data_IF_262320659098
#
_entry.id   IF_262320659098
#
_cell.length_a   1.000
_cell.length_b   1.000
_cell.length_c   1.000
_cell.angle_alpha   90.00
_cell.angle_beta   90.00
_cell.angle_gamma   90.00
#
_symmetry.space_group_name_H-M   'P 1'
#
loop_
_entity.id
_entity.type
_entity.pdbx_description
1 polymer ?
#
# COMPACT_ATOMS: atom_id res chain seq x y z
N UNK A 1 13.45 -43.73 -15.54
CA UNK A 1 14.05 -43.39 -14.42
C UNK A 1 13.75 -41.67 -14.25
N UNK A 2 12.11 -41.39 -14.62
CA UNK A 2 12.04 -40.39 -12.96
C UNK A 2 12.07 -39.16 -13.54
N UNK A 3 11.05 -38.33 -13.73
CA UNK A 3 10.91 -36.74 -13.93
C UNK A 3 10.73 -36.42 -12.23
N UNK A 4 11.00 -35.44 -12.04
CA UNK A 4 10.50 -35.12 -10.56
C UNK A 4 9.74 -33.72 -10.86
N UNK A 5 8.50 -33.19 -11.14
CA UNK A 5 7.69 -31.57 -10.86
C UNK A 5 8.19 -31.64 -9.35
N UNK A 6 7.54 -30.61 -8.98
CA UNK A 6 7.10 -29.77 -7.41
C UNK A 6 5.34 -29.81 -7.74
N UNK A 7 5.10 -30.34 -6.60
CA UNK A 7 3.60 -30.04 -6.19
C UNK A 7 3.77 -28.71 -5.71
N UNK A 8 2.24 -28.12 -5.78
CA UNK A 8 1.98 -26.47 -4.88
C UNK A 8 1.32 -27.72 -3.48
N UNK A 9 1.47 -27.54 -2.39
CA UNK A 9 1.27 -27.46 -0.92
C UNK A 9 0.59 -25.94 -0.61
N UNK A 10 -0.41 -25.51 -0.89
CA UNK A 10 -1.45 -24.61 -0.34
C UNK A 10 -2.77 -25.05 -0.17
N UNK A 11 -3.47 -25.85 0.66
CA UNK A 11 -4.68 -25.97 0.99
C UNK A 11 -5.27 -26.11 2.40
N UNK A 12 -5.88 -25.96 3.32
CA UNK A 12 -6.48 -26.01 4.52
C UNK A 12 -5.18 -25.23 5.50
N UNK A 13 -6.39 -24.08 5.99
CA UNK A 13 -7.06 -24.81 7.52
C UNK A 13 -8.34 -23.77 7.87
N UNK A 14 -9.49 -24.17 8.07
CA UNK A 14 -10.24 -23.69 8.27
C UNK A 14 -11.50 -24.72 8.80
N UNK A 15 -11.77 -24.22 10.07
CA UNK A 15 -13.10 -25.07 10.87
C UNK A 15 -12.76 -25.66 12.18
N UNK A 16 -12.37 -25.08 13.47
CA UNK A 16 -14.16 -25.23 13.90
C UNK A 16 -14.14 -24.11 15.31
N UNK A 17 -15.13 -23.44 15.40
CA UNK A 17 -15.37 -23.33 17.09
C UNK A 17 -16.46 -22.96 17.23
N UNK A 18 -17.66 -23.28 17.52
CA UNK A 18 -19.13 -23.34 17.41
C UNK A 18 -19.49 -22.97 18.42
N UNK A 19 -20.42 -21.77 18.15
CA UNK A 19 -20.86 -21.01 19.36
C UNK A 19 -22.02 -21.59 20.37
N UNK A 20 -21.94 -21.66 21.34
CA UNK A 20 -23.42 -21.58 22.51
C UNK A 20 -23.85 -20.07 22.94
N UNK A 21 -24.78 -20.18 22.63
CA UNK A 21 -25.48 -18.88 23.02
C UNK A 21 -25.79 -19.23 24.62
N UNK A 22 -25.91 -18.15 25.24
CA UNK A 22 -26.36 -17.55 26.32
C UNK A 22 -26.04 -16.22 26.64
N UNK A 23 -27.34 -15.66 26.92
CA UNK A 23 -27.17 -13.99 27.23
C UNK A 23 -26.59 -13.27 28.37
N UNK A 24 -26.31 -12.38 28.20
CA UNK A 24 -26.42 -10.71 29.42
C UNK A 24 -25.16 -9.98 29.81
N UNK A 25 -24.96 -8.88 29.34
CA UNK A 25 -24.16 -7.93 30.01
C UNK A 25 -23.14 -7.77 30.36
N UNK A 26 -22.34 -6.34 30.02
CA UNK A 26 -21.01 -5.84 30.51
C UNK A 26 -19.57 -5.66 30.52
N UNK A 27 -19.31 -4.95 29.62
CA UNK A 27 -18.34 -4.31 29.61
C UNK A 27 -17.02 -4.94 30.53
N UNK A 28 -15.89 -5.01 30.23
CA UNK A 28 -14.77 -4.19 30.50
C UNK A 28 -13.55 -5.00 29.45
N UNK A 29 -12.71 -3.79 29.50
CA UNK A 29 -11.15 -4.11 28.61
C UNK A 29 -10.49 -4.95 29.95
N UNK A 30 -9.72 -5.92 29.51
CA UNK A 30 -8.32 -6.76 29.44
C UNK A 30 -8.19 -7.86 29.46
N UNK A 31 -7.15 -8.58 28.90
CA UNK A 31 -6.34 -9.94 29.53
C UNK A 31 -6.92 -11.50 28.34
N UNK A 32 -6.31 -11.12 26.75
CA UNK A 32 -5.89 -12.83 27.35
C UNK A 32 -4.41 -12.60 26.87
N UNK A 33 -3.62 -13.02 27.94
CA UNK A 33 -2.47 -13.61 28.42
C UNK A 33 -2.58 -15.09 28.52
N UNK A 34 -1.56 -15.46 26.90
CA UNK A 34 -1.46 -16.73 26.50
C UNK A 34 -0.32 -16.90 26.41
N UNK A 35 0.30 -17.84 27.14
CA UNK A 35 1.32 -18.37 27.38
C UNK A 35 1.83 -19.46 26.50
N UNK A 36 2.70 -18.23 25.69
CA UNK A 36 4.22 -18.81 24.76
C UNK A 36 5.48 -19.07 25.82
N UNK A 37 5.91 -19.96 25.89
CA UNK A 37 7.61 -20.22 26.48
C UNK A 37 8.15 -20.31 25.07
N UNK A 38 8.24 -18.72 24.73
CA UNK A 38 9.67 -18.30 23.96
C UNK A 38 9.13 -16.78 23.66
N UNK A 39 10.12 -16.12 23.28
CA UNK A 39 9.80 -14.94 23.87
C UNK A 39 8.87 -14.68 22.14
N UNK A 40 7.91 -13.57 22.29
CA UNK A 40 7.38 -13.30 20.79
C UNK A 40 8.26 -12.41 19.99
N UNK A 41 8.78 -12.76 18.86
CA UNK A 41 9.77 -12.61 17.97
C UNK A 41 9.42 -10.91 17.56
N UNK A 42 10.20 -9.71 17.79
CA UNK A 42 9.52 -8.77 17.72
C UNK A 42 8.79 -8.37 16.27
N UNK A 43 7.86 -7.77 16.63
CA UNK A 43 7.15 -6.61 15.13
C UNK A 43 7.12 -5.70 14.63
N UNK A 44 8.24 -5.86 13.65
CA UNK A 44 8.40 -5.18 12.74
C UNK A 44 7.12 -4.27 11.98
N UNK A 45 6.54 -3.18 12.48
CA UNK A 45 5.62 -2.90 11.47
C UNK A 45 6.40 -1.41 10.71
N UNK A 46 5.74 -1.62 9.31
CA UNK A 46 6.43 -0.64 8.37
C UNK A 46 4.80 0.34 7.82
N UNK A 47 4.58 1.26 8.07
CA UNK A 47 3.79 2.13 7.22
C UNK A 47 4.50 2.67 6.13
N UNK A 48 4.20 2.34 4.46
CA UNK A 48 4.64 3.44 3.10
C UNK A 48 4.27 3.59 2.08
N UNK A 49 2.46 3.63 2.36
CA UNK A 49 1.63 3.78 1.51
C UNK A 49 1.05 5.63 2.24
N UNK A 50 1.96 6.14 1.70
CA UNK A 50 2.09 7.36 2.38
C UNK A 50 3.14 7.80 3.23
N UNK A 51 3.15 8.82 4.31
CA UNK A 51 4.47 8.98 4.65
C UNK A 51 5.44 7.53 5.51
N UNK A 52 6.40 7.68 5.45
CA UNK A 52 7.19 6.35 5.78
C UNK A 52 7.13 6.54 7.25
N UNK A 53 6.72 5.97 8.05
CA UNK A 53 7.29 5.16 9.46
C UNK A 53 7.47 3.73 10.01
N UNK A 54 8.68 3.66 11.08
CA UNK A 54 8.82 2.12 11.43
C UNK A 54 8.40 2.20 13.08
N UNK A 55 8.07 1.02 13.42
CA UNK A 55 7.92 0.75 14.57
C UNK A 55 8.40 -0.52 15.47
N UNK A 56 8.51 -0.72 16.07
CA UNK A 56 8.27 -2.79 16.95
C UNK A 56 7.81 -2.40 17.94
N UNK A 57 6.94 -3.74 18.08
CA UNK A 57 5.90 -3.43 19.09
C UNK A 57 5.39 -2.26 19.48
N UNK A 58 5.43 -1.69 18.47
CA UNK A 58 4.31 -0.34 18.52
C UNK A 58 5.22 0.96 19.15
N UNK A 59 6.60 1.01 19.39
CA UNK A 59 7.64 1.56 19.25
C UNK A 59 7.87 2.23 18.57
N UNK A 60 7.47 3.64 17.86
CA UNK A 60 8.20 4.32 16.91
C UNK A 60 9.71 3.82 16.93
N UNK A 61 9.84 4.11 15.71
CA UNK A 61 11.91 3.91 15.55
C UNK A 61 12.45 5.72 14.65
N UNK A 62 11.99 6.69 14.98
CA UNK A 62 12.46 7.96 14.73
C UNK A 62 13.68 7.94 13.89
N UNK A 63 14.61 7.11 14.32
CA UNK A 63 15.58 7.11 13.08
C UNK A 63 15.90 6.65 11.77
N UNK A 64 14.68 5.85 11.42
CA UNK A 64 14.06 5.20 10.15
C UNK A 64 13.15 6.25 9.71
N UNK A 65 12.40 6.52 10.33
CA UNK A 65 10.97 7.12 9.73
C UNK A 65 11.59 8.96 8.94
N UNK A 66 11.38 8.14 7.31
CA UNK A 66 11.43 8.76 6.50
C UNK A 66 12.99 9.40 6.12
N UNK A 67 13.93 8.47 6.88
CA UNK A 67 15.24 8.70 6.50
C UNK A 67 16.12 7.90 5.20
N UNK A 68 17.37 8.14 5.09
CA UNK A 68 18.04 7.56 3.94
C UNK A 68 18.19 6.15 4.89
N UNK A 69 18.55 5.79 5.72
CA UNK A 69 19.02 4.49 6.39
C UNK A 69 17.42 3.71 6.48
N UNK A 70 16.07 4.33 6.42
CA UNK A 70 14.76 3.88 6.31
C UNK A 70 14.30 3.08 5.00
N UNK A 71 14.82 3.95 4.07
CA UNK A 71 14.49 4.13 2.39
C UNK A 71 15.28 2.20 2.16
N UNK A 72 16.68 2.42 3.03
CA UNK A 72 17.79 1.03 2.42
C UNK A 72 16.73 0.22 3.18
N UNK A 73 16.49 0.35 4.72
CA UNK A 73 15.86 -0.79 5.00
C UNK A 73 14.36 -0.89 4.51
N UNK A 74 13.78 -0.02 3.93
CA UNK A 74 12.54 -0.64 3.31
C UNK A 74 12.99 -1.36 1.10
N UNK A 75 13.79 -0.62 0.97
CA UNK A 75 14.49 -1.19 -0.40
C UNK A 75 15.27 -2.80 0.39
N UNK A 76 15.41 -3.70 0.96
CA UNK A 76 16.34 -4.36 1.44
C UNK A 76 15.08 -5.26 1.53
N UNK A 77 13.67 -4.86 2.49
CA UNK A 77 12.69 -5.45 2.99
C UNK A 77 11.77 -6.24 1.44
N UNK A 78 11.49 -4.95 0.50
CA UNK A 78 10.92 -5.38 -0.45
C UNK A 78 11.37 -6.21 -1.80
N UNK A 79 12.92 -6.49 -1.92
CA UNK A 79 13.11 -7.59 -2.70
C UNK A 79 13.27 -8.72 -1.54
N UNK A 80 12.40 -9.64 -2.23
CA UNK A 80 12.56 -10.81 -1.21
C UNK A 80 13.38 -11.83 -1.79
N UNK A 81 13.90 -12.26 -0.70
CA UNK A 81 15.20 -13.41 -1.19
C UNK A 81 16.51 -13.42 -2.04
N UNK A 82 16.65 -12.18 -2.87
CA UNK A 82 17.64 -12.07 -3.01
C UNK A 82 19.14 -11.39 -2.08
N UNK A 83 20.14 -11.83 -1.97
CA UNK A 83 21.25 -11.74 -1.47
C UNK A 83 22.17 -10.20 -2.79
N UNK A 84 21.42 -8.80 -2.08
CA UNK A 84 22.03 -7.86 -2.59
C UNK A 84 23.48 -7.65 -2.18
N UNK A 85 24.45 -7.50 -3.65
CA UNK A 85 25.69 -6.84 -3.39
C UNK A 85 25.70 -6.00 -3.31
N UNK A 86 26.58 -5.43 -1.80
CA UNK A 86 26.68 -4.40 -0.95
C UNK A 86 27.49 -3.60 -2.05
N UNK A 87 28.15 -3.55 -2.91
CA UNK A 87 29.13 -2.68 -4.11
C UNK A 87 27.94 -2.36 -5.04
N UNK A 88 26.75 -2.69 -5.26
CA UNK A 88 25.70 -2.42 -6.03
C UNK A 88 24.62 -1.56 -5.53
N UNK A 89 24.00 -1.99 -3.94
CA UNK A 89 23.42 -1.48 -3.37
C UNK A 89 24.29 0.43 -3.18
N UNK A 90 25.48 0.18 -2.89
CA UNK A 90 26.50 1.37 -2.12
C UNK A 90 26.40 2.43 -3.63
N UNK A 91 26.86 1.97 -4.68
CA UNK A 91 26.81 2.41 -5.93
C UNK A 91 25.02 3.20 -6.03
N UNK A 92 24.22 2.41 -5.55
CA UNK A 92 22.99 3.26 -5.92
C UNK A 92 22.43 4.20 -5.08
N UNK A 93 22.67 3.94 -3.88
CA UNK A 93 22.10 5.00 -2.79
C UNK A 93 23.16 6.13 -2.99
N UNK A 94 24.70 5.93 -3.15
CA UNK A 94 25.49 7.12 -3.28
C UNK A 94 26.30 6.85 -4.67
N UNK A 95 25.55 7.56 -5.59
CA UNK A 95 26.01 7.60 -7.06
C UNK A 95 27.39 8.27 -7.33
N UNK A 96 27.16 9.49 -6.69
CA UNK A 96 28.34 10.47 -6.82
C UNK A 96 29.30 10.56 -5.58
N UNK A 97 29.07 9.26 -5.43
CA UNK A 97 30.53 8.94 -4.48
C UNK A 97 31.50 8.31 -5.16
N UNK A 98 33.01 8.04 -4.96
CA UNK A 98 33.52 6.93 -4.42
C UNK A 98 33.58 5.47 -3.94
N UNK A 99 33.68 4.48 -4.99
CA UNK A 99 33.06 3.03 -4.68
C UNK A 99 33.45 2.98 -3.07
N UNK A 100 34.94 3.40 -2.62
CA UNK A 100 35.29 2.91 -1.19
C UNK A 100 34.42 4.27 -0.45
N UNK A 101 33.94 5.35 -0.52
CA UNK A 101 33.46 6.19 0.03
C UNK A 101 32.01 5.66 0.43
N UNK A 102 31.52 5.15 -0.90
CA UNK A 102 29.79 4.73 -1.19
C UNK A 102 29.80 3.54 -0.30
N UNK A 103 30.64 2.69 -0.22
CA UNK A 103 31.17 1.30 1.21
C UNK A 103 30.95 1.23 2.19
N UNK A 104 31.56 2.74 2.75
CA UNK A 104 31.50 3.22 3.73
C UNK A 104 30.56 3.80 4.33
N UNK A 105 29.66 4.55 3.97
CA UNK A 105 28.67 5.25 3.93
C UNK A 105 27.53 4.06 3.75
N UNK A 106 26.88 3.05 2.83
CA UNK A 106 26.57 1.77 3.25
C UNK A 106 26.72 1.07 4.94
N UNK A 107 28.10 0.87 4.95
CA UNK A 107 27.96 0.17 6.57
C UNK A 107 27.55 0.93 7.62
N UNK A 108 27.95 2.37 7.78
CA UNK A 108 27.58 3.22 8.57
C UNK A 108 25.61 3.05 8.65
N UNK A 109 25.20 2.81 7.29
CA UNK A 109 23.86 2.65 7.43
C UNK A 109 23.33 1.73 7.82
N UNK A 110 23.77 0.61 7.29
CA UNK A 110 23.47 -0.80 8.04
C UNK A 110 23.62 -0.78 9.52
N UNK A 111 24.24 -0.33 10.29
CA UNK A 111 24.96 -0.27 11.21
C UNK A 111 23.56 0.23 12.06
N UNK A 112 23.54 1.60 11.26
CA UNK A 112 22.60 2.32 11.99
C UNK A 112 21.13 2.02 12.57
N UNK A 113 20.93 1.07 10.91
CA UNK A 113 19.70 0.31 11.10
C UNK A 113 19.34 -0.87 12.12
N UNK A 114 20.90 -1.42 12.41
CA UNK A 114 20.97 -2.76 13.09
C UNK A 114 20.70 -2.58 14.53
N UNK A 115 21.28 -1.43 15.28
CA UNK A 115 21.28 -0.91 16.48
C UNK A 115 19.92 -0.39 16.61
N UNK A 116 19.26 0.05 15.69
CA UNK A 116 17.29 -0.08 15.83
C UNK A 116 16.74 -0.93 16.01
N UNK A 117 17.28 -2.18 15.40
CA UNK A 117 16.33 -3.03 15.20
C UNK A 117 16.57 -4.08 16.43
N UNK A 118 18.45 -4.03 16.56
CA UNK A 118 19.17 -5.20 17.80
C UNK A 118 18.43 -4.61 19.07
N UNK A 119 17.97 -3.34 19.35
CA UNK A 119 17.45 -3.25 20.66
C UNK A 119 16.23 -4.01 20.97
N UNK A 120 15.44 -4.42 20.06
CA UNK A 120 14.44 -5.13 20.10
C UNK A 120 14.54 -6.85 20.01
N UNK A 121 15.84 -7.35 19.87
CA UNK A 121 16.18 -8.41 19.82
C UNK A 121 15.51 -9.25 18.53
N UNK A 122 15.52 -8.41 17.29
CA UNK A 122 15.18 -9.41 16.07
C UNK A 122 16.54 -9.13 15.07
N UNK A 123 16.67 -10.70 14.69
CA UNK A 123 17.12 -10.40 13.30
C UNK A 123 16.96 -10.47 12.09
N UNK A 124 16.42 -8.87 11.84
CA UNK A 124 15.91 -8.17 10.68
C UNK A 124 17.13 -8.29 9.35
N UNK A 125 18.65 -8.31 9.54
CA UNK A 125 19.28 -7.78 8.46
C UNK A 125 20.45 -9.25 8.78
N UNK A 126 20.36 -9.74 7.66
CA UNK A 126 21.44 -10.76 7.32
C UNK A 126 22.55 -9.88 6.27
N UNK A 127 23.99 -9.79 6.93
CA UNK A 127 24.75 -9.41 5.83
C UNK A 127 26.21 -9.97 6.28
N UNK A 128 26.81 -10.38 5.17
CA UNK A 128 28.28 -10.60 4.99
C UNK A 128 29.01 -9.59 4.40
N UNK A 129 30.56 -9.76 4.16
CA UNK A 129 31.18 -8.84 3.48
C UNK A 129 31.07 -8.30 2.30
N UNK A 130 30.53 -9.48 1.40
CA UNK A 130 30.06 -9.01 0.20
C UNK A 130 28.41 -8.78 -0.13
N UNK A 131 27.70 -9.16 0.66
CA UNK A 131 26.33 -9.32 0.18
C UNK A 131 25.35 -8.92 1.89
N UNK A 132 24.61 -8.12 1.22
CA UNK A 132 23.67 -8.06 2.20
C UNK A 132 22.10 -8.44 1.79
N UNK A 133 21.12 -9.08 2.47
CA UNK A 133 20.17 -9.29 2.51
C UNK A 133 18.82 -8.75 4.52
N UNK A 134 17.51 -8.13 3.49
CA UNK A 134 16.56 -8.37 5.14
C UNK A 134 15.59 -10.04 5.24
N UNK A 135 16.13 -10.26 6.41
CA UNK A 135 16.06 -11.51 7.15
C UNK A 135 14.26 -11.97 6.93
N UNK A 136 13.37 -12.53 6.44
CA UNK A 136 12.24 -12.73 6.57
C UNK A 136 11.68 -13.95 7.43
N UNK A 137 12.94 -14.06 8.32
CA UNK A 137 12.08 -15.40 9.19
C UNK A 137 11.61 -14.43 10.96
N UNK A 138 12.00 -12.72 10.48
CA UNK A 138 11.16 -12.38 11.69
C UNK A 138 9.82 -12.04 11.28
N UNK A 139 9.24 -11.73 12.32
CA UNK A 139 7.52 -10.95 12.03
C UNK A 139 7.78 -9.75 11.42
N UNK A 140 7.08 -9.45 10.57
CA UNK A 140 7.42 -8.05 9.58
C UNK A 140 5.62 -7.52 9.24
N UNK A 141 5.21 -6.90 9.92
CA UNK A 141 3.80 -6.07 8.82
C UNK A 141 3.96 -4.92 8.20
N UNK A 142 3.81 -5.02 6.93
CA UNK A 142 3.92 -4.03 5.99
C UNK A 142 2.54 -3.67 5.21
N UNK A 143 2.11 -2.35 5.35
CA UNK A 143 1.01 -1.71 4.70
C UNK A 143 0.96 -2.00 3.17
N UNK A 144 1.92 -2.44 2.35
CA UNK A 144 2.08 -2.52 1.02
C UNK A 144 1.20 -4.11 0.72
N UNK A 145 2.05 -4.61 2.03
CA UNK A 145 1.70 -6.20 1.80
C UNK A 145 0.17 -6.52 1.97
N UNK A 146 -0.54 -5.95 3.13
CA UNK A 146 -2.32 -5.71 3.08
C UNK A 146 -2.68 -5.45 2.00
N UNK A 147 -2.23 -4.22 1.20
CA UNK A 147 -3.17 -3.79 0.07
C UNK A 147 -3.10 -5.01 -0.74
N UNK A 148 -1.95 -5.70 -1.02
CA UNK A 148 -1.25 -6.62 -2.38
C UNK A 148 -2.29 -7.64 -2.28
N UNK A 149 -2.34 -8.71 -0.72
CA UNK A 149 -2.88 -9.81 -0.55
C UNK A 149 -4.31 -9.47 0.06
N UNK A 150 -5.37 -8.50 -0.17
CA UNK A 150 -6.36 -8.43 0.18
C UNK A 150 -7.51 -8.62 -1.05
N UNK A 151 -8.35 -9.85 -0.11
CA UNK A 151 -9.57 -10.34 -0.66
C UNK A 151 -10.00 -9.57 -1.66
N UNK A 152 -10.59 -10.40 -2.60
CA UNK A 152 -11.51 -9.78 -3.51
C UNK A 152 -13.01 -9.82 -2.26
N UNK A 153 -14.01 -9.29 -1.05
CA UNK A 153 -14.23 -8.85 -0.96
C UNK A 153 -14.78 -7.70 0.30
N UNK A 154 -15.63 -6.99 -0.29
CA UNK A 154 -15.76 -5.33 0.26
C UNK A 154 -14.71 -5.07 1.43
N UNK A 155 -15.38 -5.86 2.62
CA UNK A 155 -14.24 -5.60 3.92
C UNK A 155 -13.14 -5.68 3.76
N UNK A 156 -12.61 -6.78 3.13
CA UNK A 156 -11.11 -6.54 2.78
C UNK A 156 -10.60 -5.66 2.41
N UNK A 157 -11.54 -5.48 1.12
CA UNK A 157 -10.53 -4.20 0.43
C UNK A 157 -10.94 -3.10 1.42
N UNK A 158 -11.68 -2.81 2.03
CA UNK A 158 -11.80 -1.29 2.31
C UNK A 158 -10.81 -1.67 3.63
N UNK A 159 -10.23 -2.21 4.54
CA UNK A 159 -9.20 -2.47 5.08
C UNK A 159 -7.92 -1.99 4.11
N UNK A 160 -7.51 -2.90 3.01
CA UNK A 160 -6.38 -2.30 1.82
C UNK A 160 -6.65 -1.27 1.76
N UNK A 161 -7.15 -0.78 1.51
CA UNK A 161 -7.93 1.03 0.72
C UNK A 161 -7.57 2.01 2.12
N UNK A 162 -7.91 1.70 3.42
CA UNK A 162 -7.66 2.44 4.54
C UNK A 162 -6.06 2.15 4.56
N UNK A 163 -5.08 1.51 4.33
CA UNK A 163 -3.87 1.86 4.28
C UNK A 163 -3.03 2.39 3.76
N UNK A 164 -3.77 3.03 2.26
CA UNK A 164 -3.14 4.09 1.20
C UNK A 164 -3.34 4.79 1.96
N UNK A 165 -2.56 6.17 2.54
CA UNK A 165 -2.90 7.32 3.28
C UNK A 165 -1.85 8.24 2.14
N UNK A 166 -1.20 8.37 1.26
CA UNK A 166 -0.90 8.83 0.09
C UNK A 166 0.20 8.04 -0.86
N UNK A 167 0.88 8.85 -1.36
CA UNK A 167 1.96 7.71 -2.86
C UNK A 167 2.97 7.27 -1.37
N UNK A 168 3.45 6.22 -1.92
CA UNK A 168 4.84 5.34 -1.88
C UNK A 168 5.63 6.35 -0.94
N UNK A 169 6.39 6.34 -0.04
CA UNK A 169 7.26 7.24 0.63
C UNK A 169 7.11 8.39 0.00
N UNK A 170 6.14 9.03 0.65
CA UNK A 170 5.47 10.56 0.64
C UNK A 170 6.40 11.12 1.62
N UNK A 171 7.12 12.28 1.06
CA UNK A 171 7.30 13.50 1.72
C UNK A 171 9.17 13.32 2.22
N UNK A 172 9.47 12.46 1.41
CA UNK A 172 10.68 11.99 1.77
C UNK A 172 11.63 12.63 0.38
N UNK A 173 11.01 13.18 -0.63
CA UNK A 173 11.48 13.55 -2.36
C UNK A 173 12.73 13.91 -2.42
N UNK A 174 12.95 15.00 -1.00
CA UNK A 174 14.26 15.70 -1.25
C UNK A 174 15.48 15.01 -0.91
N UNK A 175 14.93 13.52 0.38
CA UNK A 175 15.80 12.58 0.85
C UNK A 175 16.07 11.09 0.08
N UNK A 176 15.83 11.29 -1.28
CA UNK A 176 15.75 10.22 -2.23
C UNK A 176 17.25 10.34 -3.29
N UNK A 177 17.62 9.83 -3.03
CA UNK A 177 19.12 9.69 -4.13
C UNK A 177 18.77 9.65 -5.57
N UNK A 178 19.64 10.59 -6.73
CA UNK A 178 19.08 10.16 -7.83
C UNK A 178 19.34 8.98 -8.50
N UNK A 179 18.67 8.81 -9.40
CA UNK A 179 19.24 7.76 -10.17
C UNK A 179 18.44 6.82 -10.02
N UNK A 180 18.79 5.06 -10.08
CA UNK A 180 18.29 4.24 -9.78
C UNK A 180 17.18 3.65 -9.06
N UNK A 181 17.65 4.44 -7.54
CA UNK A 181 16.75 4.36 -6.45
C UNK A 181 15.52 5.54 -6.79
N UNK A 182 15.93 6.60 -6.91
CA UNK A 182 14.37 7.22 -7.65
C UNK A 182 13.51 6.66 -8.42
N UNK A 183 14.35 6.27 -10.01
CA UNK A 183 13.33 5.83 -10.53
C UNK A 183 12.67 4.52 -9.70
N UNK A 184 12.91 3.94 -9.25
CA UNK A 184 12.60 2.27 -8.30
C UNK A 184 11.42 2.95 -7.34
N UNK A 185 11.46 3.84 -6.70
CA UNK A 185 10.37 4.49 -5.88
C UNK A 185 9.23 5.21 -7.00
N UNK A 186 9.49 5.72 -7.82
CA UNK A 186 9.02 6.50 -9.01
C UNK A 186 8.12 5.06 -9.58
N UNK A 187 8.48 4.40 -9.99
CA UNK A 187 7.88 3.00 -10.38
C UNK A 187 6.61 2.03 -9.18
N UNK A 188 7.45 1.89 -7.95
CA UNK A 188 6.87 1.68 -6.53
C UNK A 188 5.26 2.59 -6.44
N UNK A 189 5.24 3.84 -6.70
CA UNK A 189 4.32 4.51 -6.35
C UNK A 189 3.46 4.55 -7.68
N UNK A 190 3.47 4.51 -8.87
CA UNK A 190 2.74 4.04 -9.87
C UNK A 190 2.26 2.63 -9.97
N UNK A 191 3.09 1.95 -9.21
CA UNK A 191 2.64 0.04 -9.46
C UNK A 191 1.61 0.22 -7.73
N UNK A 192 1.42 0.55 -6.82
CA UNK A 192 0.54 0.91 -5.62
C UNK A 192 -0.34 1.18 -5.78
N UNK A 193 -0.88 3.06 -6.77
CA UNK A 193 -1.70 3.26 -7.13
C UNK A 193 -2.82 2.78 -7.90
N UNK A 194 -2.14 2.11 -9.12
CA UNK A 194 -2.80 1.28 -9.60
C UNK A 194 -3.46 -0.18 -9.24
N UNK A 195 -2.64 -0.38 -8.08
CA UNK A 195 -3.14 -1.83 -7.28
C UNK A 195 -4.45 -1.22 -6.56
N UNK A 196 -4.29 0.25 -5.41
CA UNK A 196 -5.55 0.90 -4.93
C UNK A 196 -6.34 0.79 -5.75
N UNK A 197 -6.47 1.65 -6.87
CA UNK A 197 -7.64 1.77 -8.05
C UNK A 197 -7.87 0.56 -8.30
N UNK A 198 -7.58 -0.74 -8.56
CA UNK A 198 -8.04 -1.39 -9.01
C UNK A 198 -8.40 -2.12 -7.95
N UNK A 199 -8.16 -2.42 -6.96
CA UNK A 199 -9.44 -2.65 -5.63
C UNK A 199 -10.53 -1.91 -5.41
N UNK A 200 -10.02 -0.33 -5.35
CA UNK A 200 -11.74 0.78 -5.48
C UNK A 200 -12.57 -0.06 -6.82
N UNK A 201 -12.20 0.14 -7.80
CA UNK A 201 -12.73 -0.14 -8.64
C UNK A 201 -13.90 -1.83 -8.82
N UNK A 202 -13.17 -2.80 -8.10
CA UNK A 202 -13.42 -4.38 -7.58
C UNK A 202 -14.33 -3.75 -6.60
N UNK A 203 -14.56 -3.31 -5.59
CA UNK A 203 -15.17 -2.99 -4.65
C UNK A 203 -16.17 -2.17 -4.67
N UNK A 204 -16.20 -0.77 -5.64
CA UNK A 204 -17.51 -0.48 -6.11
C UNK A 204 -18.34 -1.78 -7.28
N UNK A 205 -17.50 -2.89 -8.16
CA UNK A 205 -18.22 -3.44 -8.81
C UNK A 205 -18.93 -4.44 -8.26
N UNK A 206 -18.52 -5.03 -6.90
CA UNK A 206 -19.29 -5.92 -5.58
C UNK A 206 -20.34 -5.29 -5.41
N UNK A 207 -20.36 -3.98 -5.03
CA UNK A 207 -21.38 -3.44 -4.36
C UNK A 207 -22.23 -3.07 -4.73
N UNK A 208 -22.11 -2.43 -6.47
CA UNK A 208 -23.25 -2.54 -7.44
C UNK A 208 -23.96 -3.37 -7.76
N UNK A 209 -23.59 -4.72 -7.95
CA UNK A 209 -23.99 -6.18 -8.24
C UNK A 209 -25.16 -6.59 -6.85
N UNK A 210 -24.61 -5.78 -5.50
CA UNK A 210 -25.73 -6.43 -4.66
C UNK A 210 -26.37 -4.33 -4.42
N UNK A 211 -26.98 -3.86 -4.96
CA UNK A 211 -27.39 -3.04 -4.83
C UNK A 211 -27.13 -1.82 -4.07
N UNK A 212 -25.91 -1.81 -3.23
CA UNK A 212 -25.24 -1.18 -2.32
C UNK A 212 -23.83 -0.25 -3.01
N UNK A 213 -24.20 0.31 -4.15
CA UNK A 213 -23.08 1.50 -4.75
C UNK A 213 -22.32 2.09 -4.54
N UNK A 214 -23.75 2.73 -3.83
CA UNK A 214 -23.23 4.55 -3.22
C UNK A 214 -22.56 4.14 -1.47
N UNK A 215 -22.16 3.07 -1.07
CA UNK A 215 -20.66 2.76 -0.38
C UNK A 215 -19.41 2.94 -0.60
N UNK A 216 -19.05 2.68 -2.04
CA UNK A 216 -18.12 2.99 -2.66
C UNK A 216 -17.91 4.20 -2.65
N UNK A 217 -18.84 5.74 -2.23
CA UNK A 217 -18.46 6.55 -2.33
C UNK A 217 -17.30 7.63 -1.98
N UNK A 218 -17.53 7.07 -0.35
CA UNK A 218 -16.70 7.86 0.43
C UNK A 218 -15.45 7.62 -0.08
N UNK A 219 -14.64 5.95 -0.79
CA UNK A 219 -13.73 6.16 -0.36
C UNK A 219 -12.84 6.44 -2.35
N UNK A 220 -13.87 6.23 -2.89
CA UNK A 220 -13.66 6.90 -4.19
C UNK A 220 -13.31 8.41 -4.22
N UNK A 221 -14.26 9.24 -3.26
CA UNK A 221 -13.51 10.61 -3.25
C UNK A 221 -12.56 10.96 -2.21
N UNK A 222 -12.03 9.83 -1.77
CA UNK A 222 -10.70 10.20 -0.31
C UNK A 222 -9.40 10.06 -1.52
N UNK A 223 -10.08 8.53 -2.46
CA UNK A 223 -9.17 8.82 -3.55
C UNK A 223 -9.00 10.01 -4.54
N UNK A 224 -9.69 10.65 -4.85
CA UNK A 224 -9.59 12.19 -5.55
C UNK A 224 -8.96 13.32 -4.96
N UNK A 225 -9.37 12.75 -3.71
CA UNK A 225 -8.68 13.76 -2.80
C UNK A 225 -6.71 13.66 -2.62
N UNK A 226 -6.37 12.55 -2.95
CA UNK A 226 -5.02 12.33 -3.60
C UNK A 226 -4.55 12.97 -4.36
N UNK A 227 -5.42 12.24 -5.89
CA UNK A 227 -5.46 12.54 -7.16
C UNK A 227 -6.78 13.32 -7.86
N UNK A 228 -6.58 14.03 -7.79
CA UNK A 228 -7.85 14.79 -8.66
C UNK A 228 -7.50 15.27 -9.79
N UNK A 229 -5.78 14.43 -10.56
CA UNK A 229 -5.91 14.84 -11.77
C UNK A 229 -6.30 13.22 -12.49
N UNK A 230 -6.46 12.26 -11.36
CA UNK A 230 -7.33 10.83 -11.63
C UNK A 230 -8.81 10.56 -12.57
N UNK A 231 -8.37 10.75 -14.14
CA UNK A 231 -9.43 10.90 -14.94
C UNK A 231 -10.46 8.81 -14.33
N UNK A 232 -10.10 8.64 -13.95
CA UNK A 232 -10.77 7.11 -13.55
C UNK A 232 -10.89 7.04 -12.93
N UNK A 233 -10.77 7.94 -11.60
CA UNK A 233 -11.75 7.97 -10.46
C UNK A 233 -12.50 8.85 -10.72
N UNK A 234 -12.39 9.79 -11.19
CA UNK A 234 -13.68 10.58 -11.88
C UNK A 234 -14.69 9.50 -12.60
N UNK A 235 -14.44 9.04 -13.37
CA UNK A 235 -15.17 8.15 -14.14
C UNK A 235 -15.63 6.75 -12.99
N UNK A 236 -15.61 6.20 -12.19
CA UNK A 236 -15.63 5.65 -11.60
C UNK A 236 -16.89 6.58 -10.45
N UNK A 237 -16.79 7.60 -10.13
CA UNK A 237 -17.55 8.10 -9.63
C UNK A 237 -18.69 8.72 -10.31
N UNK A 238 -18.59 9.06 -11.11
CA UNK A 238 -19.91 9.21 -11.80
C UNK A 238 -20.52 7.70 -12.06
N UNK A 239 -20.11 7.01 -13.21
CA UNK A 239 -20.98 5.63 -13.08
C UNK A 239 -21.17 5.01 -11.73
N UNK A 240 -20.81 5.50 -10.43
CA UNK A 240 -21.53 5.34 -9.38
C UNK A 240 -22.64 5.77 -8.81
N UNK A 241 -22.83 7.48 -9.15
CA UNK A 241 -23.77 7.93 -8.92
C UNK A 241 -25.09 7.76 -10.22
N UNK A 242 -24.71 7.71 -11.61
CA UNK A 242 -25.73 7.37 -12.24
C UNK A 242 -26.32 6.13 -12.02
N UNK A 243 -25.46 5.05 -11.37
CA UNK A 243 -26.26 3.42 -10.98
C UNK A 243 -27.26 3.85 -9.95
N UNK A 244 -27.20 4.69 -9.20
CA UNK A 244 -27.76 5.10 -8.35
C UNK A 244 -29.15 6.10 -8.05
N UNK A 245 -29.21 6.34 -9.61
CA UNK A 245 -30.11 7.38 -10.19
C UNK A 245 -29.94 8.60 -10.12
N UNK A 246 -28.63 9.13 -9.59
CA UNK A 246 -28.07 10.48 -8.47
C UNK A 246 -27.71 11.30 -10.28
N UNK A 247 -28.30 11.55 -11.00
CA UNK A 247 -27.99 12.31 -12.77
C UNK A 247 -27.29 13.48 -12.51
N UNK A 248 -28.00 14.51 -11.82
CA UNK A 248 -27.65 15.93 -11.58
C UNK A 248 -26.33 15.65 -10.37
N UNK A 249 -26.27 14.73 -9.71
CA UNK A 249 -24.87 14.66 -9.14
C UNK A 249 -23.65 14.46 -9.73
N UNK A 250 -23.90 12.73 -10.75
CA UNK A 250 -23.14 12.75 -11.67
C UNK A 250 -22.67 13.73 -12.84
N UNK A 251 -24.07 14.65 -13.40
CA UNK A 251 -23.28 15.80 -14.07
C UNK A 251 -22.30 16.63 -13.55
N UNK A 252 -22.85 17.12 -12.51
CA UNK A 252 -21.76 18.28 -11.25
C UNK A 252 -20.43 17.37 -11.36
N UNK A 253 -20.23 16.60 -11.20
CA UNK A 253 -18.79 15.37 -11.29
C UNK A 253 -18.34 15.73 -12.51
N UNK A 254 -18.95 15.45 -13.79
CA UNK A 254 -18.52 15.45 -14.56
C UNK A 254 -17.72 16.30 -15.02
N UNK A 255 -18.41 18.32 -14.50
CA UNK A 255 -17.91 19.43 -14.61
C UNK A 255 -16.70 19.80 -14.20
N UNK A 256 -16.37 19.08 -12.89
CA UNK A 256 -15.59 19.16 -11.91
C UNK A 256 -13.92 18.39 -12.40
N UNK A 257 -14.30 17.40 -12.97
CA UNK A 257 -13.68 16.22 -13.88
C UNK A 257 -12.90 16.83 -14.89
N UNK A 258 -13.88 17.57 -15.77
CA UNK A 258 -13.48 18.56 -16.98
C UNK A 258 -12.72 19.85 -16.59
N UNK A 259 -12.84 20.25 -15.61
CA UNK A 259 -12.29 21.73 -15.08
C UNK A 259 -10.88 21.54 -14.50
N UNK A 260 -10.95 20.43 -14.02
CA UNK A 260 -9.53 20.44 -13.43
C UNK A 260 -8.94 19.76 -14.53
N UNK A 261 -9.03 18.28 -15.40
CA UNK A 261 -7.88 17.95 -16.28
C UNK A 261 -7.62 19.74 -17.06
N UNK A 262 -8.56 20.64 -17.36
CA UNK A 262 -8.41 21.26 -19.03
C UNK A 262 -7.38 22.53 -17.63
N UNK A 263 -7.46 22.78 -16.60
CA UNK A 263 -6.87 24.03 -15.54
C UNK A 263 -5.52 22.98 -15.30
N UNK A 264 -5.48 22.25 -14.93
CA UNK A 264 -4.07 21.39 -14.68
C UNK A 264 -3.16 20.55 -15.77
N UNK A 265 -3.63 20.40 -16.66
CA UNK A 265 -3.35 19.50 -17.90
C UNK A 265 -3.48 19.72 -19.15
N UNK A 266 -5.14 20.98 -19.40
CA UNK A 266 -5.11 21.41 -20.55
C UNK A 266 -5.27 20.43 -21.78
N UNK A 267 -6.06 19.58 -21.32
CA UNK A 267 -6.46 18.31 -21.54
C UNK A 267 -8.55 18.45 -21.85
N UNK A 268 -9.04 17.67 -22.36
CA UNK A 268 -10.51 17.49 -22.28
C UNK A 268 -10.28 16.25 -21.99
N UNK A 269 -12.14 15.57 -21.00
CA UNK A 269 -12.09 14.21 -20.44
C UNK A 269 -12.10 13.60 -21.64
N UNK A 270 -11.33 12.00 -21.03
CA UNK A 270 -11.67 11.33 -22.41
C UNK A 270 -13.27 10.40 -23.04
N UNK A 271 -13.43 9.83 -24.01
CA UNK A 271 -14.17 9.03 -24.77
C UNK A 271 -15.43 8.37 -23.90
N UNK A 272 -14.81 7.87 -22.66
CA UNK A 272 -15.14 6.74 -22.07
C UNK A 272 -16.01 7.39 -20.70
N UNK A 273 -15.46 8.97 -20.76
CA UNK A 273 -15.95 9.67 -19.38
C UNK A 273 -17.26 10.55 -19.92
N UNK A 274 -17.30 11.34 -21.60
CA UNK A 274 -17.83 12.02 -22.39
C UNK A 274 -19.36 10.98 -22.23
N UNK A 275 -18.80 10.06 -22.24
CA UNK A 275 -20.53 8.94 -22.81
C UNK A 275 -21.01 8.37 -21.56
N UNK A 276 -20.64 8.85 -19.88
CA UNK A 276 -21.33 8.23 -18.97
C UNK A 276 -21.50 9.97 -19.08
N UNK A 277 -21.38 11.61 -19.04
CA UNK A 277 -22.18 12.90 -18.93
C UNK A 277 -23.35 12.40 -20.23
N UNK A 278 -23.09 12.05 -21.12
CA UNK A 278 -24.54 11.66 -22.06
C UNK A 278 -25.49 10.84 -21.25
N UNK A 279 -24.99 9.82 -20.62
CA UNK A 279 -25.70 9.39 -20.16
C UNK A 279 -26.54 10.23 -18.99
N UNK A 280 -25.98 10.79 -18.09
CA UNK A 280 -26.53 12.08 -17.07
C UNK A 280 -27.21 12.98 -17.68
N UNK A 281 -27.28 13.19 -18.91
CA UNK A 281 -28.36 14.18 -19.55
C UNK A 281 -29.65 13.59 -20.55
N UNK A 282 -29.23 12.25 -20.43
CA UNK A 282 -30.43 11.57 -21.07
C UNK A 282 -31.17 11.40 -19.94
N UNK A 283 -31.34 11.05 -19.19
CA UNK A 283 -31.54 10.66 -17.59
C UNK A 283 -32.49 12.24 -17.02
N UNK A 284 -31.62 13.06 -17.28
CA UNK A 284 -32.34 14.45 -16.76
C UNK A 284 -33.18 14.54 -17.86
N UNK A 285 -33.30 14.45 -18.98
CA UNK A 285 -34.43 14.99 -20.19
C UNK A 285 -35.26 14.08 -20.14
N UNK A 286 -35.16 12.80 -19.67
CA UNK A 286 -36.48 11.73 -19.73
C UNK A 286 -37.09 11.86 -18.44
N UNK A 287 -36.47 12.88 -17.84
CA UNK A 287 -37.67 13.14 -15.98
C UNK A 287 -38.55 14.38 -16.38
N UNK A 288 -38.49 15.06 -17.39
CA UNK A 288 -39.22 15.95 -17.46
C UNK A 288 -40.48 15.73 -18.61
#
# INVERSE_FOLDING_TARGET
MSHCQPDPCWHQLCLTAQCDTDSSSCTNERQVAVLFRGNPLPCLHLNLLGGMSASIDGRSLPALDGTKAGLLLVRLLLEQGDQIARSALAAMFWPNLSPAAARSNLRQHLFQINRQLDACNGDFIDATPEHVRFNHTADVVVDVHTLLQARDDPASIADALACYRGPFLAGIDDRIPSGEILQWVLDRRGFYWRQAVDRLERMASALRGADRGGEALPYIERFLQLDPLDETLHRLKLATLLDEGLADAARRQYEQCRDILEAELGVAPGAATEALRATAEDMLSGAQ
#
